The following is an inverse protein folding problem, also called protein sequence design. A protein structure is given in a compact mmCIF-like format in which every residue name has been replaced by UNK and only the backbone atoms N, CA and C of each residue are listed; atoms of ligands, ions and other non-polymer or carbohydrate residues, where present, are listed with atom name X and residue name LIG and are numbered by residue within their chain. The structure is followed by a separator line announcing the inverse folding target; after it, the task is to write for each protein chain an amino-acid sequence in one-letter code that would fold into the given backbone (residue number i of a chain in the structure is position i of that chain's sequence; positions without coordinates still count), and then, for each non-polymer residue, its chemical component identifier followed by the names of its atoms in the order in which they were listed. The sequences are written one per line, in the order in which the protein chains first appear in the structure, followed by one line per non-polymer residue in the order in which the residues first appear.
data_IF_637368727320
#
_entry.id   IF_637368727320
#
_cell.length_a   1.000
_cell.length_b   1.000
_cell.length_c   1.000
_cell.angle_alpha   90.00
_cell.angle_beta   90.00
_cell.angle_gamma   90.00
#
_symmetry.space_group_name_H-M   'P 1'
#
loop_
_entity.id
_entity.type
_entity.pdbx_description
1 polymer ?
#
# COMPACT_ATOMS: atom_id res chain seq x y z
N UNK A 1 -5.00 -6.38 59.46
CA UNK A 1 -4.34 -6.50 58.14
C UNK A 1 -4.82 -6.96 57.03
N UNK A 2 -4.90 -6.10 56.17
CA UNK A 2 -5.48 -5.82 54.95
C UNK A 2 -4.26 -6.56 53.48
N UNK A 3 -4.46 -7.62 52.83
CA UNK A 3 -3.57 -8.23 51.92
C UNK A 3 -3.94 -7.60 50.69
N UNK A 4 -2.60 -6.72 49.73
CA UNK A 4 -2.86 -6.03 49.02
C UNK A 4 -2.75 -6.85 47.88
N UNK A 5 -3.56 -7.34 47.24
CA UNK A 5 -4.37 -8.32 46.02
C UNK A 5 -4.35 -6.89 44.85
N UNK A 6 -4.46 -5.97 45.03
CA UNK A 6 -4.93 -5.14 43.76
C UNK A 6 -3.33 -4.90 42.97
N UNK A 7 -2.63 -4.36 43.66
CA UNK A 7 -0.77 -4.12 43.16
C UNK A 7 -0.48 -5.36 41.79
N UNK A 8 -1.20 -6.30 42.16
CA UNK A 8 -0.58 -7.73 41.11
C UNK A 8 -0.99 -7.59 39.89
N UNK A 9 -2.35 -7.06 39.72
CA UNK A 9 -3.23 -7.36 38.48
C UNK A 9 -3.08 -6.39 37.87
N UNK A 10 -2.57 -4.95 38.71
CA UNK A 10 -2.35 -3.68 37.83
C UNK A 10 -1.01 -4.01 37.19
N UNK A 11 0.43 -4.46 37.32
CA UNK A 11 1.98 -4.99 37.06
C UNK A 11 1.36 -5.90 35.81
N UNK A 12 0.39 -6.99 35.86
CA UNK A 12 0.05 -7.79 34.56
C UNK A 12 -0.82 -6.99 33.51
N UNK A 13 -1.59 -5.92 34.06
CA UNK A 13 -2.04 -4.99 32.78
C UNK A 13 -1.25 -4.31 32.20
N UNK A 14 -0.51 -3.82 32.78
CA UNK A 14 0.41 -3.22 32.14
C UNK A 14 1.58 -3.63 30.87
N UNK A 15 2.08 -5.54 31.71
CA UNK A 15 2.73 -5.88 30.47
C UNK A 15 1.77 -6.59 29.30
N UNK A 16 0.54 -6.74 29.16
CA UNK A 16 -0.32 -6.57 27.93
C UNK A 16 -0.06 -5.16 27.12
N UNK A 17 0.04 -3.98 27.63
CA UNK A 17 -0.26 -3.06 26.53
C UNK A 17 0.94 -3.00 25.84
N UNK A 18 1.81 -3.39 26.66
CA UNK A 18 3.46 -3.28 26.38
C UNK A 18 3.89 -4.01 25.12
N UNK A 19 3.03 -5.25 25.16
CA UNK A 19 3.29 -6.21 23.65
C UNK A 19 2.63 -5.67 22.52
N UNK A 20 1.70 -5.15 22.72
CA UNK A 20 0.92 -4.37 21.56
C UNK A 20 1.76 -3.16 20.65
N UNK A 21 2.54 -2.65 21.26
CA UNK A 21 3.30 -1.35 20.91
C UNK A 21 4.11 -1.24 19.70
N UNK A 22 4.33 -2.66 19.59
CA UNK A 22 5.39 -3.28 18.49
C UNK A 22 5.03 -3.08 16.98
N UNK A 23 3.62 -3.25 16.77
CA UNK A 23 3.30 -3.12 15.14
C UNK A 23 2.96 -2.16 14.16
N UNK A 24 3.97 -0.90 14.40
CA UNK A 24 3.94 0.31 13.35
C UNK A 24 5.07 -0.26 12.32
N UNK A 25 5.12 -1.34 11.59
CA UNK A 25 5.68 -1.21 10.39
C UNK A 25 5.29 -0.84 9.39
N UNK A 26 6.04 0.61 9.19
CA UNK A 26 6.04 1.31 7.98
C UNK A 26 5.87 0.59 6.80
N UNK A 27 4.95 0.34 6.33
CA UNK A 27 4.65 -0.11 4.95
C UNK A 27 6.03 0.26 3.93
N UNK A 28 6.76 -0.88 3.62
CA UNK A 28 8.35 -0.64 2.24
C UNK A 28 6.96 -0.42 0.71
N UNK A 29 7.47 0.78 0.64
CA UNK A 29 6.27 0.68 -0.37
C UNK A 29 7.75 0.80 -1.72
N UNK A 30 7.66 0.06 -2.33
CA UNK A 30 8.66 -0.24 -3.25
C UNK A 30 8.69 0.92 -4.53
N UNK A 31 10.34 0.98 -4.64
CA UNK A 31 10.68 2.13 -5.43
C UNK A 31 10.62 2.03 -7.05
N UNK A 32 10.51 2.64 -8.15
CA UNK A 32 10.75 2.23 -9.13
C UNK A 32 12.10 1.61 -10.06
N UNK A 33 13.00 1.88 -9.16
CA UNK A 33 14.17 1.11 -9.16
C UNK A 33 14.34 -0.19 -8.51
N UNK A 34 13.67 -0.47 -7.43
CA UNK A 34 13.72 -1.80 -6.93
C UNK A 34 13.25 -2.90 -7.55
N UNK A 35 12.34 -2.27 -8.20
CA UNK A 35 11.27 -3.33 -9.62
C UNK A 35 11.86 -2.91 -10.92
N UNK A 36 12.08 -2.20 -11.69
CA UNK A 36 12.60 -1.78 -13.23
C UNK A 36 14.20 -2.53 -13.13
N UNK A 37 14.88 -2.35 -11.73
CA UNK A 37 16.58 -2.10 -11.46
C UNK A 37 17.35 -0.92 -12.65
N UNK A 38 16.34 0.11 -12.28
CA UNK A 38 17.09 1.29 -12.93
C UNK A 38 15.91 2.54 -12.68
N UNK A 39 16.92 3.86 -12.75
CA UNK A 39 15.49 4.50 -12.30
C UNK A 39 15.04 5.05 -13.75
N UNK A 40 13.61 5.52 -13.84
CA UNK A 40 13.18 6.32 -14.98
C UNK A 40 13.87 7.31 -15.69
N UNK A 41 13.97 7.63 -16.26
CA UNK A 41 14.86 8.36 -17.16
C UNK A 41 16.38 8.36 -17.51
N UNK A 42 17.01 7.20 -16.90
CA UNK A 42 17.94 6.82 -17.01
C UNK A 42 18.37 6.71 -18.63
N UNK A 43 19.91 6.74 -18.81
CA UNK A 43 20.16 6.95 -20.24
C UNK A 43 20.16 5.61 -20.81
N UNK A 44 19.06 5.90 -22.43
CA UNK A 44 19.14 4.44 -23.11
C UNK A 44 18.42 3.15 -21.70
N UNK A 45 17.41 3.31 -20.90
CA UNK A 45 17.02 2.78 -20.45
C UNK A 45 15.42 2.96 -20.92
N UNK A 46 14.55 2.11 -21.02
CA UNK A 46 12.99 1.79 -21.05
C UNK A 46 12.21 0.68 -20.68
N UNK A 47 11.26 1.22 -19.56
CA UNK A 47 10.59 -0.37 -19.06
C UNK A 47 9.86 -0.77 -20.08
N UNK A 48 9.92 -2.45 -20.30
CA UNK A 48 8.77 -2.99 -21.47
C UNK A 48 7.06 -2.64 -20.23
N UNK A 49 6.11 -2.98 -21.17
CA UNK A 49 4.91 -2.99 -20.64
C UNK A 49 4.57 -4.09 -19.23
N UNK A 50 5.20 -4.86 -19.53
CA UNK A 50 5.24 -5.86 -18.47
C UNK A 50 5.95 -5.55 -17.22
N UNK A 51 6.78 -4.89 -17.67
CA UNK A 51 7.32 -4.59 -16.12
C UNK A 51 7.19 -3.08 -15.49
N UNK A 52 5.81 -1.93 -16.72
CA UNK A 52 5.16 -1.07 -16.03
C UNK A 52 3.76 -1.36 -15.25
N UNK A 53 2.90 -2.79 -15.78
CA UNK A 53 1.79 -3.62 -14.81
C UNK A 53 2.91 -3.95 -13.85
N UNK A 54 4.04 -4.94 -13.23
CA UNK A 54 4.29 -5.65 -12.35
C UNK A 54 4.61 -4.50 -11.16
N UNK A 55 5.18 -2.90 -12.02
CA UNK A 55 5.36 -2.70 -10.43
C UNK A 55 4.26 -1.36 -9.89
N UNK A 56 3.34 -1.57 -10.70
CA UNK A 56 2.06 -0.77 -10.62
C UNK A 56 1.09 -1.92 -9.57
N UNK A 57 1.01 -2.99 -10.12
CA UNK A 57 0.35 -4.32 -9.22
C UNK A 57 1.24 -3.89 -7.64
N UNK A 58 2.53 -4.34 -7.54
CA UNK A 58 3.37 -4.40 -6.35
C UNK A 58 2.69 -2.77 -5.61
N UNK A 59 2.26 -1.98 -6.24
CA UNK A 59 1.90 -0.71 -5.52
C UNK A 59 0.98 -0.42 -5.32
N UNK A 60 -0.09 -0.80 -6.03
CA UNK A 60 -1.16 -1.21 -4.91
C UNK A 60 -1.07 -2.09 -3.98
N UNK A 61 -0.75 -3.29 -4.24
CA UNK A 61 -0.58 -3.99 -3.22
C UNK A 61 -0.16 -3.51 -1.73
N UNK A 62 1.23 -2.72 -1.81
CA UNK A 62 2.09 -2.01 -1.13
C UNK A 62 1.29 -0.63 0.01
N UNK A 63 0.25 -0.20 -1.35
CA UNK A 63 0.03 1.40 -0.59
C UNK A 63 -1.48 1.66 -0.71
N UNK A 64 -2.07 1.92 0.51
CA UNK A 64 -3.68 2.61 0.29
C UNK A 64 -3.69 3.57 -0.47
N UNK A 65 -3.13 4.60 -1.35
CA UNK A 65 -3.32 5.80 -1.76
C UNK A 65 -3.29 5.32 -3.38
N UNK A 66 -2.97 3.81 -3.80
CA UNK A 66 -3.31 3.27 -5.15
C UNK A 66 -3.99 2.64 -5.42
N UNK A 67 -4.98 2.49 -6.62
CA UNK A 67 -5.72 1.36 -6.89
C UNK A 67 -5.32 1.41 -8.44
N UNK A 68 -5.31 0.32 -8.30
CA UNK A 68 -4.79 -0.68 -9.88
C UNK A 68 -5.71 -1.43 -10.58
N UNK A 69 -5.96 -1.06 -12.08
CA UNK A 69 -7.50 -1.95 -12.16
C UNK A 69 -7.30 -2.56 -13.63
N UNK A 70 -7.52 -3.96 -14.10
CA UNK A 70 -7.53 -3.39 -15.44
C UNK A 70 -8.86 -3.77 -16.10
N UNK A 71 -8.93 -2.95 -17.06
CA UNK A 71 -10.30 -2.60 -17.65
C UNK A 71 -11.10 -3.23 -18.87
N UNK A 72 -9.63 -4.24 -19.04
CA UNK A 72 -10.03 -5.05 -20.63
C UNK A 72 -8.43 -5.23 -21.18
N UNK A 73 -8.70 -5.72 -22.20
CA UNK A 73 -7.46 -5.69 -23.31
C UNK A 73 -7.26 -4.96 -24.55
N UNK A 74 -5.98 -4.73 -25.03
CA UNK A 74 -6.04 -3.68 -25.82
C UNK A 74 -5.40 -4.77 -27.11
N UNK A 75 -5.64 -4.17 -28.49
CA UNK A 75 -5.96 -5.03 -29.68
C UNK A 75 -5.08 -5.66 -29.67
N UNK A 76 -3.66 -5.74 -29.05
CA UNK A 76 -2.84 -7.09 -29.21
C UNK A 76 -2.73 -7.84 -28.10
N UNK A 77 -3.94 -7.52 -27.54
CA UNK A 77 -4.17 -8.72 -26.46
C UNK A 77 -4.05 -8.36 -25.10
N UNK A 78 -2.56 -7.48 -24.87
CA UNK A 78 -1.90 -6.99 -23.86
C UNK A 78 -2.85 -6.22 -22.20
N UNK A 79 -2.90 -6.64 -21.48
CA UNK A 79 -3.49 -5.70 -20.27
C UNK A 79 -3.72 -4.58 -20.60
N UNK A 80 -5.15 -3.43 -20.75
CA UNK A 80 -5.17 -2.33 -20.46
C UNK A 80 -5.76 -1.58 -19.46
N UNK A 81 -4.79 -1.24 -18.74
CA UNK A 81 -4.95 -1.13 -17.39
C UNK A 81 -5.12 0.60 -16.94
N UNK A 82 -5.40 0.57 -15.85
CA UNK A 82 -6.18 2.26 -15.06
C UNK A 82 -5.57 2.25 -13.40
N UNK A 83 -4.53 2.98 -13.58
CA UNK A 83 -4.06 3.33 -12.09
C UNK A 83 -4.83 4.80 -11.66
N UNK A 84 -5.53 4.43 -10.50
CA UNK A 84 -5.90 5.77 -9.67
C UNK A 84 -4.95 5.69 -8.65
N UNK A 85 -4.20 6.93 -8.59
CA UNK A 85 -3.83 7.83 -7.41
C UNK A 85 -3.93 8.71 -6.86
N UNK A 86 -4.17 8.95 -5.53
CA UNK A 86 -5.05 9.73 -4.39
C UNK A 86 -4.67 9.69 -3.08
N UNK A 87 -5.17 10.69 -2.21
CA UNK A 87 -5.29 10.17 -0.38
C UNK A 87 -6.10 8.91 -0.35
N UNK A 88 -5.96 7.78 0.55
CA UNK A 88 -6.43 6.93 0.97
C UNK A 88 -8.27 6.95 1.10
N UNK A 89 -8.79 8.47 1.59
CA UNK A 89 -9.68 9.17 1.93
C UNK A 89 -10.57 9.56 0.58
N UNK A 90 -9.96 9.45 -0.72
CA UNK A 90 -10.58 9.58 -1.73
C UNK A 90 -11.08 8.89 -2.68
N UNK A 91 -9.75 7.64 -2.42
CA UNK A 91 -9.97 6.50 -3.03
C UNK A 91 -11.14 5.53 -2.21
N UNK A 92 -11.65 6.10 -0.97
CA UNK A 92 -12.61 5.06 -0.43
C UNK A 92 -13.87 5.80 -1.18
N UNK A 93 -13.99 6.96 -1.84
CA UNK A 93 -15.46 8.31 -2.04
C UNK A 93 -14.81 8.15 -3.66
N UNK A 94 -14.29 7.22 -4.35
CA UNK A 94 -13.87 7.36 -5.81
C UNK A 94 -15.45 7.56 -6.52
N UNK A 95 -15.61 6.69 -6.26
CA UNK A 95 -17.59 6.71 -7.13
C UNK A 95 -18.47 7.94 -7.34
N UNK A 96 -18.16 8.47 -5.69
CA UNK A 96 -18.68 9.71 -5.17
C UNK A 96 -18.09 10.93 -6.32
N UNK A 97 -16.47 11.20 -6.49
CA UNK A 97 -15.90 11.89 -6.73
C UNK A 97 -15.94 11.40 -8.27
N UNK A 98 -16.35 10.55 -9.45
CA UNK A 98 -16.66 9.76 -10.52
C UNK A 98 -17.92 10.91 -10.88
N UNK A 99 -19.01 11.04 -10.09
CA UNK A 99 -20.12 11.97 -10.24
C UNK A 99 -20.03 12.90 -10.57
N UNK A 100 -19.33 14.02 -9.84
CA UNK A 100 -19.35 14.87 -9.48
C UNK A 100 -18.93 15.82 -11.50
N UNK A 101 -18.55 15.11 -12.39
CA UNK A 101 -18.78 15.76 -13.67
C UNK A 101 -18.92 14.76 -14.52
#
# INVERSE_FOLDING_TARGET
MVKNKSFSVSLRLCGLIFLFSLTVFAQKIPAPKDVLGFTPGDDRKLASWAQVVNYFQKLDAASDRVKFEEIGKSTNGNPFVYATISTAANLRNLEKYKQIN
#
